data_IF_591042175328
#
_entry.id   IF_591042175328
#
_cell.length_a   1.000
_cell.length_b   1.000
_cell.length_c   1.000
_cell.angle_alpha   90.00
_cell.angle_beta   90.00
_cell.angle_gamma   90.00
#
_symmetry.space_group_name_H-M   'P 1'
#
loop_
_entity.id
_entity.type
_entity.pdbx_description
1 polymer ?
#
# COMPACT_ATOMS: atom_id res chain seq x y z
N UNK A 1 21.42 34.29 6.99
CA UNK A 1 20.85 34.30 6.15
C UNK A 1 21.81 33.26 5.50
N UNK A 2 20.42 32.14 5.07
CA UNK A 2 20.95 30.79 4.66
C UNK A 2 20.80 30.73 2.83
N UNK A 3 21.77 30.78 2.30
CA UNK A 3 22.07 31.32 1.06
C UNK A 3 21.53 29.83 0.43
N UNK A 4 20.43 29.71 -0.48
CA UNK A 4 20.50 28.40 -0.54
C UNK A 4 21.08 28.66 -2.31
N UNK A 5 22.45 27.54 -2.23
CA UNK A 5 22.69 27.25 -4.12
C UNK A 5 21.93 27.41 -4.80
N UNK A 6 22.21 28.08 -6.08
CA UNK A 6 20.85 28.09 -6.98
C UNK A 6 21.30 27.10 -8.24
N UNK A 7 20.41 26.28 -8.12
CA UNK A 7 20.49 25.30 -9.73
C UNK A 7 21.48 25.92 -10.59
N UNK A 8 21.81 26.90 -10.80
CA UNK A 8 22.51 27.52 -11.85
C UNK A 8 24.04 27.32 -11.20
N UNK A 9 24.28 26.51 -10.16
CA UNK A 9 25.89 26.27 -10.37
C UNK A 9 26.02 24.99 -10.51
N UNK A 10 25.27 24.35 -10.64
CA UNK A 10 25.83 22.91 -11.01
C UNK A 10 25.48 22.69 -12.56
N UNK A 11 26.64 22.01 -13.56
CA UNK A 11 26.92 21.72 -14.83
C UNK A 11 25.50 21.15 -15.29
N UNK A 12 25.08 21.09 -16.28
CA UNK A 12 23.97 20.51 -17.10
C UNK A 12 24.39 19.22 -17.42
N UNK A 13 25.19 18.50 -17.03
CA UNK A 13 25.39 17.11 -17.24
C UNK A 13 25.41 16.45 -15.79
N UNK A 14 25.40 17.17 -14.99
CA UNK A 14 25.27 16.59 -13.53
C UNK A 14 23.91 16.79 -12.71
N UNK A 15 23.08 17.26 -13.75
CA UNK A 15 21.75 17.55 -13.32
C UNK A 15 21.03 16.19 -13.35
N UNK A 16 19.99 15.39 -11.96
CA UNK A 16 19.12 14.64 -11.88
C UNK A 16 17.82 15.15 -13.02
N UNK A 17 17.34 14.03 -13.63
CA UNK A 17 15.79 14.20 -14.15
C UNK A 17 14.66 15.43 -13.63
N UNK A 18 14.97 16.66 -13.26
CA UNK A 18 14.09 17.24 -12.58
C UNK A 18 12.76 17.30 -12.54
N UNK A 19 12.20 16.84 -13.49
CA UNK A 19 10.69 16.85 -13.91
C UNK A 19 10.35 15.54 -13.49
N UNK A 20 10.81 14.43 -13.23
CA UNK A 20 10.51 13.55 -12.22
C UNK A 20 10.61 13.56 -11.13
N UNK A 21 11.78 14.27 -10.67
CA UNK A 21 12.14 14.46 -8.82
C UNK A 21 10.69 15.09 -8.90
N UNK A 22 10.28 16.58 -9.20
CA UNK A 22 9.50 17.64 -8.95
C UNK A 22 8.17 16.91 -8.65
N UNK A 23 7.86 15.88 -9.94
CA UNK A 23 6.26 15.07 -9.95
C UNK A 23 6.03 13.83 -9.00
N UNK A 24 7.28 13.46 -8.84
CA UNK A 24 7.73 12.13 -7.39
C UNK A 24 7.33 13.22 -6.15
N UNK A 25 7.99 14.15 -5.84
CA UNK A 25 7.77 14.95 -4.75
C UNK A 25 6.59 15.58 -4.75
N UNK A 26 5.44 16.03 -5.32
CA UNK A 26 4.39 16.97 -5.51
C UNK A 26 3.26 15.80 -5.16
N UNK A 27 3.56 14.49 -5.77
CA UNK A 27 2.64 12.84 -6.11
C UNK A 27 2.85 12.72 -4.02
N UNK A 28 3.94 13.01 -3.44
CA UNK A 28 4.40 11.92 -2.67
C UNK A 28 3.69 13.20 -1.52
N UNK A 29 4.30 14.39 -1.45
CA UNK A 29 3.36 15.68 -0.69
C UNK A 29 1.57 15.41 -0.77
N UNK A 30 1.17 15.45 -1.84
CA UNK A 30 0.13 15.10 -2.01
C UNK A 30 -0.58 13.91 -1.38
N UNK A 31 -0.17 13.03 -1.54
CA UNK A 31 -0.98 11.81 -0.94
C UNK A 31 -0.96 11.40 0.36
N UNK A 32 0.52 12.43 1.06
CA UNK A 32 0.87 11.64 2.02
C UNK A 32 0.42 13.01 2.96
N UNK A 33 -0.41 14.20 3.10
CA UNK A 33 -0.86 15.12 3.54
C UNK A 33 -2.08 14.61 3.44
N UNK A 34 -2.82 13.85 1.97
CA UNK A 34 -4.39 13.65 1.92
C UNK A 34 -4.41 12.65 2.86
N UNK A 35 -3.61 11.75 3.30
CA UNK A 35 -3.60 10.49 4.75
C UNK A 35 -3.60 10.47 5.66
N UNK A 36 -3.31 11.95 6.06
CA UNK A 36 -2.83 12.66 6.94
C UNK A 36 -4.60 13.50 7.78
N UNK A 37 -5.01 13.66 6.50
CA UNK A 37 -6.12 14.45 6.83
C UNK A 37 -7.15 13.54 7.06
N UNK A 38 -7.70 12.56 6.56
CA UNK A 38 -8.17 11.66 6.74
C UNK A 38 -7.87 11.03 7.97
N UNK A 39 -6.67 10.55 8.07
CA UNK A 39 -6.26 10.10 9.95
C UNK A 39 -6.43 10.91 10.74
N UNK A 40 -6.87 12.42 10.66
CA UNK A 40 -6.86 12.99 11.24
C UNK A 40 -8.21 13.46 11.62
N UNK A 41 -9.17 13.58 10.50
CA UNK A 41 -10.61 13.50 10.63
C UNK A 41 -11.03 12.18 11.42
N UNK A 42 -10.78 11.32 11.26
CA UNK A 42 -11.41 9.93 11.88
C UNK A 42 -10.38 9.56 12.97
N UNK A 43 -9.34 10.41 13.80
CA UNK A 43 -9.27 10.60 14.78
C UNK A 43 -10.09 11.11 15.76
N UNK A 44 -10.43 12.42 14.85
CA UNK A 44 -11.51 13.63 16.36
C UNK A 44 -13.16 12.97 15.79
N UNK A 45 -13.58 12.06 14.81
CA UNK A 45 -14.89 11.94 15.08
C UNK A 45 -14.88 10.65 15.81
N UNK A 46 -13.71 9.92 15.82
CA UNK A 46 -13.60 9.29 16.59
C UNK A 46 -13.60 9.77 18.63
N UNK A 47 -13.26 10.87 18.72
CA UNK A 47 -12.59 11.27 19.92
C UNK A 47 -13.76 11.74 20.02
N UNK A 48 -14.85 12.85 19.62
CA UNK A 48 -16.14 13.26 19.46
C UNK A 48 -17.72 12.03 19.91
N UNK A 49 -17.20 11.16 19.32
CA UNK A 49 -18.40 10.16 19.01
C UNK A 49 -18.34 8.58 19.63
N UNK A 50 -16.95 8.50 19.74
CA UNK A 50 -16.62 7.33 20.96
C UNK A 50 -16.96 5.52 19.58
N UNK A 51 -17.73 6.14 17.70
CA UNK A 51 -18.03 5.51 17.44
C UNK A 51 -17.72 5.32 15.88
N UNK A 52 -17.36 4.46 15.05
CA UNK A 52 -16.75 4.06 13.81
C UNK A 52 -17.95 4.82 12.97
N UNK A 53 -17.83 5.81 12.35
CA UNK A 53 -18.47 6.27 11.01
C UNK A 53 -19.35 5.32 9.77
N UNK A 54 -20.26 4.58 10.00
CA UNK A 54 -20.91 3.58 8.99
C UNK A 54 -20.71 4.35 7.91
N UNK A 55 -20.79 5.67 7.35
CA UNK A 55 -20.96 6.27 6.40
C UNK A 55 -20.76 5.82 4.52
N UNK A 56 -21.07 5.20 3.85
CA UNK A 56 -20.80 4.69 3.01
C UNK A 56 -19.33 5.40 2.12
N UNK A 57 -19.54 6.67 2.22
CA UNK A 57 -18.06 7.30 2.30
C UNK A 57 -17.39 7.49 3.12
N UNK A 58 -17.27 7.27 3.86
CA UNK A 58 -16.58 7.01 4.60
C UNK A 58 -15.51 5.70 4.93
N UNK A 59 -16.07 4.60 4.22
CA UNK A 59 -15.28 3.35 3.91
C UNK A 59 -14.74 3.21 2.73
N UNK A 60 -15.18 4.35 1.48
CA UNK A 60 -14.80 3.93 0.53
C UNK A 60 -13.71 4.86 0.70
N UNK A 61 -13.57 6.02 1.72
CA UNK A 61 -11.94 6.89 1.69
C UNK A 61 -11.14 5.90 2.11
N UNK A 62 -11.82 5.13 2.84
CA UNK A 62 -10.29 4.31 3.93
C UNK A 62 -10.09 3.60 3.24
N UNK A 63 -10.79 2.76 1.96
CA UNK A 63 -10.56 2.03 1.23
C UNK A 63 -9.31 2.59 0.22
N UNK A 64 -9.55 3.62 -0.54
CA UNK A 64 -8.55 4.11 -1.35
C UNK A 64 -7.59 4.60 -0.64
N UNK A 65 -7.08 5.21 0.65
CA UNK A 65 -6.38 5.41 1.27
C UNK A 65 -5.13 4.17 1.50
N UNK A 66 -5.64 3.04 1.21
CA UNK A 66 -4.47 1.95 1.41
C UNK A 66 -3.85 1.86 0.59
N UNK A 67 -4.63 2.32 -1.04
CA UNK A 67 -4.19 2.36 -2.29
C UNK A 67 -2.91 3.38 -2.32
N UNK A 68 -3.52 4.53 -1.85
CA UNK A 68 -3.26 5.66 -1.75
C UNK A 68 -1.56 6.13 -0.93
N UNK A 69 -1.81 5.27 0.19
CA UNK A 69 -0.55 5.03 0.99
C UNK A 69 0.66 4.13 0.24
N UNK A 70 0.47 3.38 -0.51
CA UNK A 70 1.43 2.44 -1.56
C UNK A 70 1.59 3.35 -2.75
N UNK A 71 1.45 4.08 -3.03
CA UNK A 71 1.17 5.21 -4.21
C UNK A 71 2.43 6.27 -3.60
N UNK A 72 2.19 6.66 -2.83
CA UNK A 72 2.61 7.71 -1.53
C UNK A 72 4.41 7.44 -1.74
N UNK A 73 4.87 5.39 -0.43
CA UNK A 73 5.40 5.10 -0.47
C UNK A 73 6.72 5.01 -1.90
N UNK A 74 5.81 4.67 -3.04
CA UNK A 74 6.64 4.27 -4.22
C UNK A 74 7.53 5.59 -4.82
N UNK A 75 6.12 6.80 -4.97
CA UNK A 75 7.19 8.15 -4.79
C UNK A 75 7.93 8.42 -4.33
N UNK A 76 7.52 8.48 -2.83
CA UNK A 76 9.08 8.47 -2.26
C UNK A 76 10.73 7.85 -2.07
N UNK A 77 10.37 6.68 -2.97
CA UNK A 77 11.41 5.89 -3.23
C UNK A 77 12.04 6.35 -4.88
N UNK A 78 10.91 6.30 -5.96
CA UNK A 78 11.56 7.10 -6.55
C UNK A 78 11.92 8.57 -6.66
N UNK A 79 11.55 9.87 -5.39
CA UNK A 79 12.22 10.67 -5.32
C UNK A 79 13.49 10.56 -4.92
N UNK A 80 14.10 9.70 -4.29
CA UNK A 80 15.43 9.13 -3.46
C UNK A 80 16.31 8.94 -4.38
N UNK A 81 15.98 8.07 -5.37
CA UNK A 81 16.65 7.42 -6.67
C UNK A 81 17.14 7.90 -7.10
N UNK A 82 15.91 8.54 -7.91
CA UNK A 82 16.12 9.62 -9.28
C UNK A 82 17.08 11.48 -8.04
N UNK A 83 16.26 11.22 -6.92
CA UNK A 83 17.40 12.73 -6.54
C UNK A 83 18.53 12.26 -6.47
N UNK A 84 19.41 10.72 -6.62
CA UNK A 84 20.98 10.55 -6.48
C UNK A 84 21.55 10.17 -8.01
N UNK A 85 20.58 10.40 -9.02
CA UNK A 85 21.13 10.47 -10.14
C UNK A 85 22.03 11.38 -10.23
N UNK A 86 23.52 11.91 -11.30
CA UNK A 86 23.94 10.84 -11.90
C UNK A 86 25.12 10.10 -11.12
N UNK A 87 24.89 9.98 -9.90
CA UNK A 87 26.26 9.33 -8.74
C UNK A 87 25.65 7.93 -8.12
N UNK A 88 25.72 7.06 -9.01
CA UNK A 88 25.88 5.96 -7.60
C UNK A 88 26.35 6.13 -6.48
N UNK A 89 27.80 6.24 -6.24
CA UNK A 89 28.43 6.53 -5.39
C UNK A 89 29.39 8.11 -5.86
N UNK A 90 28.81 9.03 -4.37
CA UNK A 90 29.06 10.46 -5.07
C UNK A 90 30.53 10.75 -5.39
N UNK A 91 30.74 11.18 -6.63
CA UNK A 91 32.26 11.99 -7.18
C UNK A 91 33.23 10.81 -7.21
N UNK A 92 32.43 9.47 -7.57
CA UNK A 92 33.50 8.29 -7.41
C UNK A 92 33.03 7.48 -8.48
N UNK A 93 31.63 7.31 -8.91
CA UNK A 93 31.37 6.10 -9.96
C UNK A 93 29.80 6.77 -10.21
N UNK A 94 29.65 7.81 -12.03
CA UNK A 94 28.84 7.26 -12.38
C UNK A 94 27.55 5.94 -12.57
N UNK A 95 26.42 6.47 -12.83
CA UNK A 95 25.52 5.40 -13.53
C UNK A 95 26.06 4.71 -14.60
N UNK A 96 26.19 5.75 -15.59
CA UNK A 96 26.63 5.40 -16.99
C UNK A 96 27.77 4.48 -16.88
N UNK A 97 28.48 4.74 -16.09
CA UNK A 97 30.09 3.31 -16.18
C UNK A 97 29.79 2.45 -15.58
N UNK A 98 28.44 2.17 -14.71
CA UNK A 98 28.59 1.10 -13.82
C UNK A 98 27.70 0.41 -14.64
N UNK A 99 27.22 0.55 -15.63
CA UNK A 99 26.61 -0.26 -16.56
C UNK A 99 27.40 -1.42 -17.72
N UNK A 100 27.00 -2.65 -17.28
CA UNK A 100 27.64 -4.00 -18.01
C UNK A 100 27.23 -4.22 -19.29
N UNK A 101 28.05 -3.86 -20.50
CA UNK A 101 27.82 -4.68 -21.52
C UNK A 101 27.08 -5.60 -22.12
N UNK A 102 26.85 -6.31 -21.01
CA UNK A 102 26.09 -7.80 -21.35
C UNK A 102 25.22 -8.11 -22.36
N UNK A 103 25.06 -8.70 -23.36
CA UNK A 103 24.09 -9.10 -24.63
C UNK A 103 22.95 -10.35 -23.91
N UNK A 104 21.82 -9.98 -23.93
CA UNK A 104 20.81 -10.57 -23.19
C UNK A 104 20.24 -10.18 -22.21
N UNK A 105 20.39 -8.87 -21.64
CA UNK A 105 19.67 -7.71 -20.20
C UNK A 105 18.27 -8.20 -20.22
N UNK A 106 18.05 -7.46 -22.07
CA UNK A 106 16.00 -8.00 -21.89
C UNK A 106 15.40 -9.23 -21.76
N UNK A 107 15.98 -10.01 -21.72
CA UNK A 107 15.66 -11.47 -21.45
C UNK A 107 15.59 -11.64 -20.21
N UNK A 108 16.24 -11.61 -19.42
CA UNK A 108 16.44 -11.69 -18.00
C UNK A 108 15.34 -11.07 -17.57
N UNK A 109 15.23 -9.23 -17.81
CA UNK A 109 14.36 -8.48 -17.49
C UNK A 109 12.91 -8.75 -17.92
N UNK A 110 12.48 -9.61 -18.76
CA UNK A 110 11.67 -9.91 -19.69
C UNK A 110 10.95 -11.27 -18.32
N UNK A 111 12.03 -12.05 -18.35
CA UNK A 111 11.72 -13.78 -17.29
C UNK A 111 11.63 -12.68 -16.35
N UNK A 112 11.91 -11.54 -15.63
CA UNK A 112 12.11 -11.25 -14.32
C UNK A 112 10.43 -10.76 -13.99
N UNK A 113 10.01 -9.65 -14.93
CA UNK A 113 8.61 -8.89 -15.36
C UNK A 113 7.77 -10.11 -15.22
N UNK A 114 8.02 -11.45 -15.91
CA UNK A 114 7.03 -12.06 -15.70
C UNK A 114 6.29 -13.11 -14.54
N UNK A 115 7.89 -12.96 -13.96
CA UNK A 115 7.76 -13.78 -12.57
C UNK A 115 7.13 -12.76 -11.41
N UNK A 116 7.38 -11.45 -11.85
CA UNK A 116 6.48 -10.92 -10.15
C UNK A 116 5.24 -10.61 -10.86
N UNK A 117 5.15 -10.38 -12.14
CA UNK A 117 3.46 -10.03 -12.74
C UNK A 117 2.71 -11.55 -12.18
N UNK A 118 3.71 -12.65 -12.26
CA UNK A 118 2.81 -13.41 -11.84
C UNK A 118 2.53 -13.83 -10.33
N UNK A 119 3.46 -13.69 -9.68
CA UNK A 119 3.44 -13.59 -8.45
C UNK A 119 2.35 -12.23 -7.43
N UNK A 120 2.41 -11.33 -8.23
CA UNK A 120 1.67 -10.11 -7.92
C UNK A 120 0.31 -10.76 -8.47
N UNK A 121 -0.04 -11.40 -9.09
CA UNK A 121 -1.84 -11.83 -9.86
C UNK A 121 -2.07 -12.96 -8.90
N UNK A 122 -1.30 -13.74 -8.66
CA UNK A 122 -1.34 -15.19 -7.35
C UNK A 122 -1.50 -14.30 -6.48
N UNK A 123 -0.96 -13.36 -5.65
CA UNK A 123 -1.39 -12.84 -4.04
C UNK A 123 -2.79 -12.18 -4.09
N UNK A 124 -2.87 -11.22 -5.42
CA UNK A 124 -4.45 -10.83 -5.47
C UNK A 124 -5.56 -11.41 -5.50
N UNK A 125 -5.57 -13.07 -6.17
CA UNK A 125 -6.13 -13.66 -6.09
C UNK A 125 -7.08 -14.84 -5.22
N UNK A 126 -5.57 -14.91 -4.56
CA UNK A 126 -5.59 -15.53 -3.48
C UNK A 126 -6.52 -14.32 -2.09
N UNK A 127 -5.85 -13.38 -2.04
CA UNK A 127 -6.77 -12.26 -1.20
C UNK A 127 -8.25 -12.43 -1.41
N UNK A 128 -8.44 -12.33 -3.23
CA UNK A 128 -10.48 -11.72 -3.70
C UNK A 128 -10.89 -13.21 -3.39
N UNK A 129 -9.99 -14.21 -3.13
CA UNK A 129 -11.11 -15.67 -2.80
C UNK A 129 -10.97 -15.89 -1.38
N UNK A 130 -10.09 -15.40 -0.57
CA UNK A 130 -10.56 -15.43 0.78
C UNK A 130 -11.17 -14.45 1.00
N UNK A 131 -11.51 -12.93 0.50
CA UNK A 131 -12.88 -12.29 1.14
C UNK A 131 -13.60 -12.82 0.53
N UNK A 132 -13.69 -13.60 -0.78
CA UNK A 132 -15.24 -14.25 -0.87
C UNK A 132 -15.38 -15.07 -0.22
N UNK A 133 -14.66 -16.03 0.19
CA UNK A 133 -14.95 -17.31 1.08
C UNK A 133 -15.21 -16.44 2.45
N UNK A 134 -14.61 -15.57 2.96
CA UNK A 134 -15.36 -14.68 4.50
C UNK A 134 -16.51 -14.40 4.33
N UNK A 135 -17.57 -13.94 3.06
CA UNK A 135 -18.74 -13.24 2.81
C UNK A 135 -19.74 -14.32 2.54
N UNK A 136 -18.99 -15.52 1.88
CA UNK A 136 -19.84 -16.64 1.54
C UNK A 136 -20.28 -17.62 3.12
N UNK A 137 -19.27 -17.80 4.24
CA UNK A 137 -19.23 -18.25 5.09
C UNK A 137 -19.81 -17.23 6.24
N UNK A 138 -20.50 -16.22 5.77
CA UNK A 138 -21.24 -15.25 6.99
C UNK A 138 -21.39 -15.74 7.75
N UNK A 139 -20.54 -15.17 9.32
CA UNK A 139 -20.37 -16.23 10.16
C UNK A 139 -21.32 -17.08 11.02
N UNK A 140 -21.05 -18.02 10.28
CA UNK A 140 -21.07 -19.49 11.14
C UNK A 140 -20.72 -19.58 12.22
N UNK A 141 -21.55 -19.55 13.27
CA UNK A 141 -20.93 -19.84 14.63
C UNK A 141 -20.17 -21.50 13.96
N UNK A 142 -19.39 -21.65 14.02
CA UNK A 142 -18.44 -23.01 14.21
C UNK A 142 -17.91 -22.55 15.41
N UNK A 143 -18.09 -24.14 15.67
CA UNK A 143 -18.20 -24.50 17.18
C UNK A 143 -16.17 -24.24 17.27
N UNK A 144 -15.95 -23.34 17.53
CA UNK A 144 -14.68 -23.26 18.48
C UNK A 144 -14.27 -23.40 19.81
N UNK A 145 -13.12 -24.05 19.92
CA UNK A 145 -12.88 -24.96 20.67
C UNK A 145 -12.79 -23.68 22.62
N UNK A 146 -12.65 -22.44 21.60
CA UNK A 146 -13.01 -21.14 22.79
C UNK A 146 -14.10 -20.55 22.70
N UNK A 147 -14.92 -20.59 22.49
CA UNK A 147 -16.38 -19.92 22.18
C UNK A 147 -16.99 -19.58 23.79
N UNK A 148 -17.43 -18.44 23.46
CA UNK A 148 -18.35 -18.14 24.88
C UNK A 148 -19.47 -19.38 24.93
N UNK A 149 -19.79 -19.79 26.46
CA UNK A 149 -20.35 -21.35 26.21
C UNK A 149 -21.72 -20.74 26.18
N UNK A 150 -22.62 -21.82 25.28
CA UNK A 150 -23.63 -22.03 25.02
C UNK A 150 -24.72 -21.21 25.57
N UNK A 151 -25.39 -20.12 25.43
CA UNK A 151 -26.48 -19.36 26.55
C UNK A 151 -27.87 -20.20 26.22
N UNK A 152 -28.34 -20.84 27.70
CA UNK A 152 -29.44 -21.32 27.39
C UNK A 152 -30.75 -21.69 26.74
N UNK A 153 -30.81 -20.53 26.24
CA UNK A 153 -31.69 -20.39 24.81
C UNK A 153 -31.05 -21.28 23.51
N UNK A 154 -29.90 -21.70 23.59
CA UNK A 154 -30.08 -22.55 22.22
C UNK A 154 -30.19 -24.15 22.62
N UNK A 155 -30.16 -24.26 24.29
CA UNK A 155 -30.13 -25.40 24.34
C UNK A 155 -31.85 -26.26 24.77
N UNK A 156 -32.65 -25.05 24.94
CA UNK A 156 -34.12 -25.49 24.34
C UNK A 156 -34.34 -25.80 23.12
N UNK A 157 -33.85 -24.72 21.67
CA UNK A 157 -34.18 -25.32 20.73
C UNK A 157 -33.54 -26.40 20.23
N UNK A 158 -32.17 -27.03 20.46
CA UNK A 158 -31.37 -28.41 20.50
C UNK A 158 -32.57 -29.30 21.35
N UNK A 159 -33.00 -29.31 22.22
CA UNK A 159 -33.74 -30.58 23.01
C UNK A 159 -35.32 -30.58 22.13
N UNK A 160 -36.00 -29.61 21.63
CA UNK A 160 -37.29 -29.26 21.39
C UNK A 160 -36.94 -30.56 19.91
N UNK A 161 -35.58 -30.24 19.16
CA UNK A 161 -35.85 -31.29 17.48
C UNK A 161 -35.36 -32.38 17.87
N UNK A 162 -35.04 -32.92 19.17
CA UNK A 162 -34.24 -34.25 19.45
C UNK A 162 -35.48 -34.79 20.60
N UNK A 163 -36.74 -34.58 20.59
CA UNK A 163 -37.91 -34.74 20.79
C UNK A 163 -39.16 -35.59 20.22
N UNK A 164 -38.69 -35.28 18.49
CA UNK A 164 -39.63 -34.91 17.67
C UNK A 164 -39.50 -36.25 16.50
N UNK A 165 -38.40 -37.09 17.30
CA UNK A 165 -37.89 -38.19 16.33
C UNK A 165 -37.92 -39.47 17.03
#
# INVERSE_FOLDING_TARGET
DTEITGFETVPEEDRPPINVVHLSWDVMLGLGTFLLFIAAWFGFVWWRKRDIPKTKWFLRIVAISGVAAVLCMEAGWVLTETGRQPWVVYKVLRTSDAVTSASGIWGSFAIAMAIYAAVISAAVIVIRRMTKRWREVGTSDHDVPYGPPPTDIDLTHSRSTKASS
#
